data_IF_230324466466
#
_entry.id   IF_230324466466
#
_cell.length_a   1.000
_cell.length_b   1.000
_cell.length_c   1.000
_cell.angle_alpha   90.00
_cell.angle_beta   90.00
_cell.angle_gamma   90.00
#
_symmetry.space_group_name_H-M   'P 1'
#
loop_
_entity.id
_entity.type
_entity.pdbx_description
1 polymer ?
#
# COMPACT_ATOMS: atom_id res chain seq x y z
N UNK A 1 -28.01 65.76 21.76
CA UNK A 1 -28.53 64.60 22.27
C UNK A 1 -28.44 63.52 21.46
N UNK A 2 -26.99 62.88 20.65
CA UNK A 2 -27.24 62.05 19.52
C UNK A 2 -26.35 60.62 20.56
N UNK A 3 -27.26 59.53 20.60
CA UNK A 3 -26.66 58.72 21.76
C UNK A 3 -26.17 57.21 20.32
N UNK A 4 -25.05 57.13 20.32
CA UNK A 4 -24.09 56.50 19.12
C UNK A 4 -24.25 54.75 20.03
N UNK A 5 -24.72 53.82 19.42
CA UNK A 5 -24.42 52.80 19.55
C UNK A 5 -23.63 51.77 19.38
N UNK A 6 -22.93 51.26 19.99
CA UNK A 6 -21.63 50.56 19.87
C UNK A 6 -22.24 48.72 19.60
N UNK A 7 -21.83 48.79 18.27
CA UNK A 7 -22.20 46.87 17.91
C UNK A 7 -21.28 46.87 17.15
N UNK A 8 -20.07 46.22 17.47
CA UNK A 8 -18.89 45.34 16.80
C UNK A 8 -17.69 45.16 17.68
N UNK A 9 -17.87 43.47 17.58
CA UNK A 9 -17.55 42.72 18.52
C UNK A 9 -17.49 41.13 18.83
N UNK A 10 -17.93 40.45 17.15
CA UNK A 10 -17.93 39.29 17.21
C UNK A 10 -17.67 38.73 16.03
N UNK A 11 -16.58 39.10 15.09
CA UNK A 11 -16.14 38.38 14.18
C UNK A 11 -14.46 37.83 14.12
N UNK A 12 -13.40 38.26 15.11
CA UNK A 12 -12.55 37.78 15.35
C UNK A 12 -12.11 36.45 16.28
N UNK A 13 -12.96 36.03 16.48
CA UNK A 13 -13.43 34.41 17.28
C UNK A 13 -13.75 33.37 16.16
N UNK A 14 -13.44 33.56 15.10
CA UNK A 14 -13.51 32.39 14.06
C UNK A 14 -12.18 32.17 13.46
N UNK A 15 -11.18 32.85 13.53
CA UNK A 15 -10.20 32.85 12.50
C UNK A 15 -8.85 31.95 13.90
N UNK A 16 -8.91 31.79 14.54
CA UNK A 16 -8.03 30.87 15.46
C UNK A 16 -8.20 30.02 15.74
N UNK A 17 -9.23 28.71 15.48
CA UNK A 17 -8.79 27.47 16.15
C UNK A 17 -8.90 26.56 14.51
N UNK A 18 -7.85 26.74 13.27
CA UNK A 18 -7.46 25.71 12.46
C UNK A 18 -6.17 25.67 12.69
N UNK A 19 -5.46 25.98 13.35
CA UNK A 19 -3.95 26.24 13.09
C UNK A 19 -3.60 25.51 14.80
N UNK A 20 -3.57 24.08 15.09
CA UNK A 20 -2.43 23.72 15.56
C UNK A 20 -3.11 21.87 15.81
N UNK A 21 -3.35 21.00 14.19
CA UNK A 21 -3.00 20.16 14.39
C UNK A 21 -1.36 19.75 14.90
N UNK A 22 -1.05 19.47 16.09
CA UNK A 22 -0.10 19.06 16.86
C UNK A 22 0.61 17.29 15.90
N UNK A 23 1.29 17.70 15.59
CA UNK A 23 1.93 16.07 15.19
C UNK A 23 2.18 15.59 16.16
N UNK A 24 1.47 15.03 17.05
CA UNK A 24 2.09 14.16 18.10
C UNK A 24 2.97 12.95 17.19
N UNK A 25 3.92 13.43 17.17
CA UNK A 25 5.63 12.24 17.06
C UNK A 25 5.05 11.38 18.75
N UNK A 26 4.76 10.18 18.64
CA UNK A 26 5.03 8.89 19.38
C UNK A 26 6.52 8.77 19.50
N UNK A 27 7.25 8.93 21.11
CA UNK A 27 8.53 8.58 20.97
C UNK A 27 8.65 6.95 20.65
N UNK A 28 9.53 6.81 19.95
CA UNK A 28 9.85 5.59 19.37
C UNK A 28 10.69 4.93 20.43
N UNK A 29 10.29 3.73 21.10
CA UNK A 29 10.59 2.93 22.05
C UNK A 29 11.74 1.99 21.08
N UNK A 30 13.07 2.27 21.86
CA UNK A 30 14.20 0.85 21.84
C UNK A 30 13.79 -0.59 20.96
N UNK A 31 12.43 -0.90 21.64
CA UNK A 31 11.54 -2.20 21.33
C UNK A 31 11.17 -2.02 19.72
N UNK A 32 10.91 -0.56 18.89
CA UNK A 32 10.38 -0.86 17.82
C UNK A 32 11.55 -0.96 16.92
N UNK A 33 12.57 -0.22 17.29
CA UNK A 33 14.20 -0.31 15.99
C UNK A 33 14.22 -2.11 15.93
N UNK A 34 14.59 -2.86 16.81
CA UNK A 34 14.45 -4.01 16.77
C UNK A 34 13.21 -4.76 15.88
N UNK A 35 11.98 -4.84 15.79
CA UNK A 35 11.07 -5.04 15.32
C UNK A 35 11.08 -4.23 14.01
N UNK A 36 11.77 -3.74 13.42
CA UNK A 36 11.49 -2.84 12.09
C UNK A 36 12.36 -3.48 11.71
N UNK A 37 13.75 -3.62 12.09
CA UNK A 37 14.31 -4.40 11.58
C UNK A 37 14.89 -6.07 11.00
N UNK A 38 13.60 -6.68 11.69
CA UNK A 38 13.62 -8.14 11.79
C UNK A 38 12.21 -8.33 10.54
N UNK A 39 11.55 -7.16 10.63
CA UNK A 39 10.17 -7.06 9.15
C UNK A 39 10.93 -6.97 7.99
N UNK A 40 12.11 -5.36 8.02
CA UNK A 40 13.21 -5.19 6.65
C UNK A 40 13.79 -6.79 6.20
N UNK A 41 14.23 -7.90 7.46
CA UNK A 41 14.81 -8.81 7.30
C UNK A 41 14.06 -9.81 6.68
N UNK A 42 13.02 -9.93 7.08
CA UNK A 42 11.58 -10.93 6.22
C UNK A 42 11.21 -10.37 4.94
N UNK A 43 11.29 -8.82 4.28
CA UNK A 43 10.91 -8.44 3.10
C UNK A 43 12.30 -8.43 2.37
N UNK A 44 13.40 -8.51 2.85
CA UNK A 44 14.61 -8.93 1.57
C UNK A 44 14.54 -10.55 1.71
N UNK A 45 14.58 -11.60 2.35
CA UNK A 45 14.13 -12.99 2.36
C UNK A 45 12.98 -13.43 1.77
N UNK A 46 12.27 -12.97 1.77
CA UNK A 46 11.07 -12.88 0.88
C UNK A 46 11.19 -12.45 -0.60
N UNK A 47 11.70 -11.61 -1.39
CA UNK A 47 12.24 -11.19 -2.36
C UNK A 47 13.47 -12.14 -2.49
N UNK A 48 14.34 -12.26 -2.03
CA UNK A 48 15.56 -13.08 -2.32
C UNK A 48 14.92 -14.31 -3.20
N UNK A 49 14.05 -14.91 -2.24
CA UNK A 49 13.22 -16.55 -2.18
C UNK A 49 12.29 -16.77 -3.75
N UNK A 50 11.61 -15.72 -4.00
CA UNK A 50 10.67 -15.17 -4.66
C UNK A 50 11.11 -14.71 -6.52
N UNK A 51 12.05 -13.28 -6.26
CA UNK A 51 12.01 -12.97 -7.05
C UNK A 51 13.27 -12.25 -6.92
N UNK A 52 14.13 -13.43 -7.84
CA UNK A 52 15.55 -13.04 -7.30
C UNK A 52 16.21 -11.99 -8.45
N UNK A 53 15.48 -11.51 -9.41
CA UNK A 53 15.72 -10.08 -10.31
C UNK A 53 15.94 -9.27 -9.42
N UNK A 54 14.50 -8.85 -8.84
CA UNK A 54 14.31 -7.85 -8.28
C UNK A 54 15.59 -8.12 -6.63
N UNK A 55 15.82 -8.66 -6.10
CA UNK A 55 16.73 -9.32 -5.34
C UNK A 55 17.87 -8.36 -5.63
N UNK A 56 18.87 -9.00 -6.75
CA UNK A 56 20.10 -8.54 -7.21
C UNK A 56 20.20 -7.19 -7.52
N UNK A 57 18.58 -6.25 -7.96
CA UNK A 57 18.91 -4.96 -8.34
C UNK A 57 18.72 -4.11 -6.72
N UNK A 58 18.16 -4.60 -6.05
CA UNK A 58 17.87 -4.16 -4.41
C UNK A 58 19.73 -4.02 -3.98
N UNK A 59 20.22 -4.89 -3.81
CA UNK A 59 21.74 -5.11 -3.44
C UNK A 59 22.52 -3.56 -4.29
N UNK A 60 21.90 -3.43 -5.36
CA UNK A 60 22.91 -2.49 -6.28
C UNK A 60 22.39 -0.70 -5.81
N UNK A 61 20.74 -0.76 -5.04
CA UNK A 61 20.29 0.33 -4.53
C UNK A 61 21.12 1.49 -3.54
N UNK A 62 20.84 2.81 -3.57
CA UNK A 62 21.81 3.57 -3.00
C UNK A 62 20.90 2.70 -1.51
N UNK A 63 21.89 2.70 -0.71
CA UNK A 63 21.25 2.95 0.93
C UNK A 63 20.41 3.50 1.56
N UNK A 64 19.85 4.46 1.11
CA UNK A 64 19.16 5.28 1.58
C UNK A 64 17.43 5.02 1.15
N UNK A 65 17.53 4.87 -0.12
CA UNK A 65 16.19 4.29 -0.93
C UNK A 65 16.19 2.30 -0.91
N UNK A 66 17.28 1.72 -0.17
CA UNK A 66 17.17 0.46 -0.41
C UNK A 66 16.05 -0.27 0.43
N UNK A 67 15.42 0.09 1.40
CA UNK A 67 14.46 -0.08 2.43
C UNK A 67 13.22 -0.07 1.80
N UNK A 68 12.97 1.12 1.43
CA UNK A 68 11.68 1.33 0.45
C UNK A 68 12.14 0.68 -0.93
N UNK A 69 12.92 0.09 -1.36
CA UNK A 69 12.77 -0.66 -2.99
C UNK A 69 11.94 -1.75 -2.33
N UNK A 70 12.79 -2.71 -1.54
CA UNK A 70 12.55 -3.72 -0.65
C UNK A 70 11.28 -4.05 -0.27
N UNK A 71 10.30 -2.99 0.45
CA UNK A 71 9.18 -2.81 1.13
C UNK A 71 8.08 -3.28 -0.29
N UNK A 72 8.82 -2.33 -1.47
CA UNK A 72 7.79 -2.52 -2.42
C UNK A 72 7.83 -3.96 -3.50
N UNK A 73 9.23 -4.46 -3.22
CA UNK A 73 8.58 -5.54 -3.73
C UNK A 73 8.65 -6.65 -3.36
N UNK A 74 8.52 -6.98 -1.79
CA UNK A 74 7.96 -7.57 -1.23
C UNK A 74 6.29 -7.73 -1.16
N UNK A 75 6.03 -6.45 -1.11
CA UNK A 75 4.33 -6.31 -1.47
C UNK A 75 3.88 -6.49 -2.75
N UNK A 76 4.81 -6.44 -3.87
CA UNK A 76 4.82 -7.29 -5.08
C UNK A 76 4.46 -8.71 -5.48
N UNK A 77 5.53 -9.16 -4.34
CA UNK A 77 5.73 -11.01 -4.12
C UNK A 77 4.14 -11.44 -3.61
N UNK A 78 4.03 -10.74 -2.31
CA UNK A 78 2.59 -11.03 -1.81
C UNK A 78 1.38 -10.83 -2.71
N UNK A 79 1.41 -9.63 -3.65
CA UNK A 79 0.10 -10.08 -4.24
C UNK A 79 0.01 -10.78 -5.33
N UNK A 80 0.87 -11.29 -5.92
CA UNK A 80 1.50 -11.99 -7.28
C UNK A 80 1.21 -13.60 -6.62
N UNK A 81 1.49 -13.58 -5.49
CA UNK A 81 1.55 -15.06 -4.54
C UNK A 81 -0.34 -15.52 -4.31
N UNK A 82 -0.75 -14.45 -4.48
CA UNK A 82 -2.23 -14.21 -3.91
C UNK A 82 -3.34 -15.42 -4.66
N UNK A 83 -2.70 -15.70 -6.31
CA UNK A 83 -3.39 -16.30 -7.08
C UNK A 83 -2.63 -17.88 -7.39
N UNK A 84 -1.15 -17.69 -7.16
CA UNK A 84 -0.49 -19.17 -7.00
C UNK A 84 -0.56 -19.98 -6.14
N UNK A 85 -1.14 -19.09 -4.74
CA UNK A 85 -1.85 -19.96 -3.45
C UNK A 85 -3.36 -21.20 -3.90
N UNK A 86 -3.64 -20.53 -4.88
CA UNK A 86 -4.73 -21.14 -5.38
C UNK A 86 -4.41 -22.36 -6.56
N UNK A 87 -3.63 -21.72 -7.01
CA UNK A 87 -2.80 -22.71 -8.04
C UNK A 87 -2.40 -24.34 -7.51
N UNK A 88 -1.50 -23.82 -6.45
CA UNK A 88 -1.00 -24.88 -5.47
C UNK A 88 -2.14 -25.63 -5.00
N UNK A 89 -3.09 -25.45 -4.25
CA UNK A 89 -3.96 -26.36 -3.54
C UNK A 89 -4.65 -26.98 -5.04
N UNK A 90 -4.88 -26.99 -6.04
CA UNK A 90 -5.64 -27.18 -7.56
C UNK A 90 -4.70 -28.91 -7.57
N UNK A 91 -3.35 -28.65 -7.16
CA UNK A 91 -1.80 -29.74 -7.76
C UNK A 91 -2.12 -30.89 -6.56
N UNK A 92 -2.72 -30.81 -5.67
CA UNK A 92 -2.18 -31.43 -4.41
C UNK A 92 -3.74 -32.54 -4.37
N UNK A 93 -4.93 -32.72 -5.78
CA UNK A 93 -5.32 -33.84 -5.74
C UNK A 93 -7.06 -33.53 -4.99
N UNK A 94 -6.80 -32.42 -4.07
CA UNK A 94 -8.32 -32.22 -4.02
C UNK A 94 -9.04 -31.26 -4.99
N UNK A 95 -10.22 -32.22 -5.46
CA UNK A 95 -11.49 -31.67 -6.48
C UNK A 95 -11.83 -30.49 -5.61
N UNK A 96 -11.48 -29.13 -6.55
CA UNK A 96 -12.11 -28.11 -5.90
C UNK A 96 -13.35 -27.82 -6.42
N UNK A 97 -14.13 -28.62 -5.75
CA UNK A 97 -15.76 -28.03 -6.09
C UNK A 97 -15.81 -26.40 -7.36
N UNK A 98 -16.21 -26.26 -7.66
CA UNK A 98 -16.45 -25.06 -8.86
C UNK A 98 -17.11 -23.88 -8.25
N UNK A 99 -17.36 -24.22 -6.73
CA UNK A 99 -18.74 -23.49 -5.89
C UNK A 99 -18.22 -22.09 -5.48
N UNK A 100 -17.31 -21.55 -6.34
CA UNK A 100 -16.66 -20.04 -6.22
C UNK A 100 -16.35 -19.72 -4.88
N UNK A 101 -16.25 -20.84 -3.88
CA UNK A 101 -15.72 -20.40 -2.23
C UNK A 101 -13.70 -20.07 -2.41
N UNK A 102 -12.87 -20.59 -3.65
CA UNK A 102 -11.89 -20.45 -3.84
C UNK A 102 -11.34 -18.76 -4.27
N UNK A 103 -12.59 -18.40 -5.44
CA UNK A 103 -12.45 -17.53 -5.56
C UNK A 103 -12.72 -15.88 -5.04
N UNK A 104 -14.09 -16.29 -3.89
CA UNK A 104 -14.12 -15.78 -2.73
C UNK A 104 -13.14 -15.38 -1.97
N UNK A 105 -12.30 -16.42 -1.28
CA UNK A 105 -11.38 -16.07 -0.62
C UNK A 105 -9.57 -15.49 -1.14
N UNK A 106 -9.55 -15.62 -2.37
CA UNK A 106 -8.83 -14.42 -3.33
C UNK A 106 -9.46 -13.10 -2.81
N UNK A 107 -10.86 -12.77 -3.32
CA UNK A 107 -11.03 -11.37 -3.45
C UNK A 107 -10.61 -10.78 -2.34
N UNK A 108 -11.25 -11.78 -0.81
CA UNK A 108 -11.24 -11.33 0.19
C UNK A 108 -9.71 -11.09 1.00
N UNK A 109 -8.55 -11.62 0.32
CA UNK A 109 -7.22 -11.09 0.38
C UNK A 109 -6.52 -10.08 -0.37
N UNK A 110 -7.73 -9.41 -1.27
CA UNK A 110 -7.29 -8.29 -1.75
C UNK A 110 -8.03 -7.10 -1.20
N UNK A 111 -9.24 -7.02 -0.47
CA UNK A 111 -9.39 -6.26 0.36
C UNK A 111 -8.97 -6.21 1.05
N UNK A 112 -8.59 -7.20 2.08
CA UNK A 112 -7.27 -7.03 3.44
C UNK A 112 -6.18 -5.82 2.61
N UNK A 113 -5.43 -6.28 1.45
CA UNK A 113 -4.52 -5.36 1.30
C UNK A 113 -5.10 -4.12 0.74
N UNK A 114 -6.10 -3.22 0.43
CA UNK A 114 -7.25 -2.41 -0.06
C UNK A 114 -7.14 -1.87 1.37
N UNK A 115 -7.75 -2.39 2.30
CA UNK A 115 -7.66 -1.95 3.57
C UNK A 115 -6.26 -1.65 4.23
N UNK A 116 -4.90 -2.03 4.09
CA UNK A 116 -3.59 -2.19 4.58
C UNK A 116 -3.65 -0.89 3.72
N UNK A 117 -4.21 -1.08 2.38
CA UNK A 117 -3.72 0.66 1.98
C UNK A 117 -4.59 2.38 2.54
N UNK A 118 -5.10 1.85 2.95
CA UNK A 118 -6.29 2.57 3.16
C UNK A 118 -5.88 3.48 4.63
N UNK A 119 -5.67 2.16 5.98
CA UNK A 119 -4.50 2.91 6.91
C UNK A 119 -3.50 3.25 6.77
N UNK A 120 -2.56 3.10 6.04
CA UNK A 120 -0.89 3.42 5.73
C UNK A 120 -1.15 5.33 5.14
N UNK A 121 -2.45 5.44 4.60
CA UNK A 121 -2.96 6.16 3.94
C UNK A 121 -3.93 7.58 5.03
N UNK A 122 -3.99 6.99 5.98
CA UNK A 122 -4.59 7.31 6.34
C UNK A 122 -6.51 8.09 6.44
N UNK A 123 -6.75 7.28 5.39
CA UNK A 123 -8.44 7.27 5.20
C UNK A 123 -9.48 6.83 6.34
N UNK A 124 -10.29 7.08 5.96
CA UNK A 124 -11.49 6.72 6.44
C UNK A 124 -12.04 4.90 5.84
N UNK A 125 -12.18 4.14 6.67
CA UNK A 125 -12.40 2.98 5.97
C UNK A 125 -13.52 2.91 5.15
N UNK A 126 -13.31 2.86 3.74
CA UNK A 126 -14.26 2.82 2.57
C UNK A 126 -15.68 2.16 3.66
N UNK A 127 -16.93 2.82 3.11
CA UNK A 127 -17.88 2.11 3.54
C UNK A 127 -18.24 0.98 2.48
N UNK A 128 -17.47 -0.62 2.57
CA UNK A 128 -17.95 -1.67 1.40
C UNK A 128 -19.34 -1.83 2.14
N UNK A 129 -20.32 -1.39 1.64
CA UNK A 129 -21.21 -1.90 1.85
C UNK A 129 -21.87 -3.42 1.75
N UNK A 130 -21.04 -3.55 0.84
CA UNK A 130 -20.68 -5.20 -0.07
C UNK A 130 -20.72 -6.42 1.06
N UNK A 131 -19.46 -6.03 1.37
CA UNK A 131 -18.53 -7.47 2.33
C UNK A 131 -18.69 -7.16 3.85
N UNK A 132 -19.78 -7.55 4.42
CA UNK A 132 -19.43 -7.73 5.71
C UNK A 132 -19.64 -6.21 7.19
N UNK A 133 -20.02 -6.78 7.94
CA UNK A 133 -19.79 -5.97 9.30
C UNK A 133 -19.34 -5.10 9.32
N UNK A 134 -19.50 -4.26 10.31
CA UNK A 134 -18.43 -2.82 10.41
C UNK A 134 -17.07 -3.79 11.72
N UNK A 135 -17.50 -4.86 12.41
CA UNK A 135 -16.72 -5.48 12.84
C UNK A 135 -15.87 -6.47 12.17
N UNK A 136 -16.20 -6.91 11.34
CA UNK A 136 -15.12 -7.63 10.18
C UNK A 136 -14.27 -6.85 9.05
N UNK A 137 -14.37 -5.78 8.96
CA UNK A 137 -13.78 -4.70 8.51
C UNK A 137 -13.00 -3.92 9.68
N UNK A 138 -13.29 -4.12 11.12
CA UNK A 138 -12.57 -3.64 11.90
C UNK A 138 -11.46 -4.26 12.17
N UNK A 139 -11.36 -5.65 11.90
CA UNK A 139 -11.11 -6.86 12.25
C UNK A 139 -9.62 -7.02 11.43
N UNK A 140 -10.25 -6.97 9.96
CA UNK A 140 -9.44 -6.70 9.23
C UNK A 140 -8.20 -5.97 9.17
N UNK A 141 -8.86 -4.77 9.75
CA UNK A 141 -7.54 -3.51 9.77
C UNK A 141 -6.61 -3.69 10.89
N UNK A 142 -7.00 -4.41 12.39
CA UNK A 142 -6.53 -4.71 13.64
C UNK A 142 -5.19 -5.69 13.07
N UNK A 143 -5.64 -6.50 12.01
CA UNK A 143 -4.44 -7.71 11.64
C UNK A 143 -3.88 -7.41 10.62
N UNK A 144 -3.93 -5.99 9.80
CA UNK A 144 -2.78 -5.34 8.76
C UNK A 144 -1.56 -5.19 9.48
N UNK A 145 -1.51 -4.47 10.43
CA UNK A 145 -0.27 -4.28 11.07
C UNK A 145 0.43 -5.62 11.86
N UNK A 146 0.11 -6.26 12.20
CA UNK A 146 0.68 -7.61 12.25
C UNK A 146 1.55 -8.36 10.96
N UNK A 147 1.39 -7.78 9.84
CA UNK A 147 2.25 -8.04 8.71
C UNK A 147 3.70 -7.76 8.78
N UNK A 148 4.39 -8.23 8.62
CA UNK A 148 5.96 -7.37 8.05
C UNK A 148 6.04 -6.52 7.40
N UNK A 149 5.39 -6.83 5.96
CA UNK A 149 5.37 -6.33 4.86
C UNK A 149 4.54 -4.80 4.26
N UNK A 150 3.29 -4.77 5.45
CA UNK A 150 2.45 -3.79 6.06
C UNK A 150 3.63 -2.69 6.87
N UNK A 151 4.20 -3.24 7.77
CA UNK A 151 4.90 -2.06 8.34
C UNK A 151 6.42 -1.43 7.87
N UNK A 152 6.48 -2.15 6.82
CA UNK A 152 8.16 -1.50 6.39
C UNK A 152 7.51 -1.07 4.90
N UNK A 153 6.17 -1.41 4.72
CA UNK A 153 5.43 -0.26 3.23
C UNK A 153 5.01 0.69 3.98
N UNK A 154 4.30 0.97 5.16
CA UNK A 154 3.88 2.54 5.84
C UNK A 154 5.75 3.23 6.19
N UNK A 155 6.55 2.28 6.40
CA UNK A 155 8.00 3.32 6.46
C UNK A 155 8.31 3.80 5.48
N UNK A 156 8.02 3.18 4.28
CA UNK A 156 8.74 3.58 2.86
C UNK A 156 7.94 4.67 2.54
N UNK A 157 6.22 4.40 2.51
CA UNK A 157 5.70 5.20 2.08
C UNK A 157 5.97 6.68 2.82
N UNK A 158 5.64 7.08 4.61
CA UNK A 158 6.18 8.50 4.89
C UNK A 158 7.94 8.60 4.49
N UNK A 159 8.45 7.96 4.05
CA UNK A 159 10.14 8.28 4.08
C UNK A 159 10.09 8.51 2.85
N UNK A 160 9.72 8.04 1.40
CA UNK A 160 9.66 8.19 0.56
C UNK A 160 8.58 9.05 -0.50
N UNK A 161 7.92 9.38 0.14
CA UNK A 161 6.22 9.89 -0.09
C UNK A 161 5.87 9.18 -1.60
N UNK A 162 5.51 7.81 -1.13
CA UNK A 162 5.21 7.11 -2.24
C UNK A 162 3.53 7.14 -2.77
N UNK A 163 3.27 7.57 -4.10
CA UNK A 163 1.91 7.57 -5.08
C UNK A 163 1.52 6.68 -4.71
N UNK A 164 -0.06 6.47 -3.81
CA UNK A 164 -0.92 5.50 -3.62
C UNK A 164 -1.46 5.72 -4.79
N UNK A 165 -1.61 6.62 -6.17
CA UNK A 165 -2.23 5.77 -7.22
C UNK A 165 -1.54 4.45 -7.49
N UNK A 166 -0.13 4.22 -7.63
CA UNK A 166 0.45 3.09 -8.53
C UNK A 166 0.06 2.21 -7.46
N UNK A 167 0.41 2.04 -5.67
CA UNK A 167 -0.19 0.45 -5.53
C UNK A 167 -1.57 0.50 -5.69
N UNK A 168 -2.59 1.13 -5.96
CA UNK A 168 -3.94 0.94 -6.18
C UNK A 168 -3.63 -0.23 -7.54
N UNK A 169 -3.00 1.22 -8.74
CA UNK A 169 -3.27 0.10 -9.67
C UNK A 169 -2.81 -0.89 -9.47
N UNK A 170 -1.31 -0.98 -9.04
CA UNK A 170 -1.04 -2.58 -9.11
C UNK A 170 -2.07 -3.43 -8.42
N UNK A 171 -2.69 -3.42 -7.44
CA UNK A 171 -3.51 -4.17 -6.46
C UNK A 171 -5.05 -4.36 -7.46
N UNK A 172 -5.55 -3.46 -8.50
CA UNK A 172 -6.69 -3.31 -9.45
C UNK A 172 -6.29 -4.35 -10.29
N UNK A 173 -5.05 -4.18 -11.28
CA UNK A 173 -4.33 -4.83 -12.25
C UNK A 173 -4.40 -6.72 -11.58
N UNK A 174 -4.26 -6.57 -10.25
CA UNK A 174 -4.05 -7.98 -9.79
C UNK A 174 -5.88 -8.73 -9.28
N UNK A 175 -6.52 -7.94 -8.96
CA UNK A 175 -7.38 -8.21 -8.69
C UNK A 175 -8.28 -8.56 -10.11
N UNK A 176 -8.28 -7.72 -11.10
CA UNK A 176 -8.94 -8.67 -12.54
C UNK A 176 -7.94 -9.71 -13.01
N UNK A 177 -6.35 -9.97 -12.86
CA UNK A 177 -5.92 -10.81 -13.03
C UNK A 177 -6.71 -12.30 -12.44
N UNK A 178 -7.19 -12.36 -11.30
CA UNK A 178 -7.73 -13.22 -10.41
C UNK A 178 -8.96 -14.10 -11.50
N UNK A 179 -9.37 -13.64 -11.82
CA UNK A 179 -10.60 -14.07 -12.76
C UNK A 179 -9.78 -14.69 -14.42
N UNK A 180 -8.85 -13.90 -15.00
CA UNK A 180 -8.50 -14.23 -16.02
C UNK A 180 -7.70 -15.60 -16.28
N UNK A 181 -8.09 -16.27 -17.41
CA UNK A 181 -6.87 -17.73 -16.76
C UNK A 181 -5.77 -18.02 -18.05
N UNK A 182 -6.40 -16.54 -19.01
CA UNK A 182 -5.11 -16.03 -19.99
C UNK A 182 -5.56 -14.62 -20.85
N UNK A 183 -4.66 -13.95 -21.43
CA UNK A 183 -5.16 -13.26 -21.71
C UNK A 183 -5.02 -13.38 -23.41
N UNK A 184 -5.77 -12.64 -23.44
CA UNK A 184 -6.54 -12.85 -25.06
C UNK A 184 -5.89 -11.91 -26.30
N UNK A 185 -5.51 -10.62 -26.07
CA UNK A 185 -4.65 -10.24 -27.08
C UNK A 185 -3.47 -9.53 -26.32
N UNK A 186 -2.50 -9.17 -27.27
CA UNK A 186 -1.15 -8.30 -26.97
C UNK A 186 -1.56 -6.99 -26.24
N UNK A 187 -2.33 -6.46 -26.74
CA UNK A 187 -2.83 -5.02 -26.07
C UNK A 187 -3.31 -5.21 -24.81
N UNK A 188 -4.19 -6.36 -24.47
CA UNK A 188 -4.19 -6.90 -22.94
C UNK A 188 -3.15 -7.06 -22.18
N UNK A 189 -2.09 -7.39 -23.08
CA UNK A 189 -0.82 -8.24 -22.36
C UNK A 189 0.03 -7.23 -22.03
N UNK A 190 0.13 -5.59 -22.78
CA UNK A 190 0.95 -4.47 -22.79
C UNK A 190 -0.22 -3.81 -21.93
N UNK A 191 -1.31 -3.57 -21.45
CA UNK A 191 -1.94 -2.76 -20.92
C UNK A 191 -1.58 -3.60 -18.92
N UNK A 192 -1.81 -4.66 -19.22
CA UNK A 192 -1.62 -5.34 -17.72
C UNK A 192 -0.12 -5.32 -17.41
N UNK A 193 0.88 -5.12 -18.49
CA UNK A 193 2.66 -4.72 -18.01
C UNK A 193 2.39 -3.41 -17.35
N UNK A 194 1.73 -2.47 -17.95
CA UNK A 194 1.78 -0.68 -17.73
C UNK A 194 1.30 -1.24 -16.77
N UNK A 195 -0.02 -1.81 -16.02
CA UNK A 195 -0.69 -1.58 -14.89
C UNK A 195 0.19 -2.29 -13.47
N UNK A 196 1.35 -3.64 -13.82
CA UNK A 196 1.81 -4.23 -13.11
C UNK A 196 3.37 -3.39 -12.96
N UNK A 197 3.55 -3.72 -14.09
CA UNK A 197 5.39 -3.51 -13.83
C UNK A 197 5.79 -2.24 -14.04
N UNK A 198 5.11 -1.67 -15.06
CA UNK A 198 5.34 0.06 -15.30
C UNK A 198 4.73 1.31 -13.49
N UNK A 199 3.91 0.56 -12.77
CA UNK A 199 3.72 1.24 -11.59
C UNK A 199 4.53 0.82 -10.41
N UNK A 200 5.65 -0.77 -10.38
CA UNK A 200 6.38 -0.68 -9.44
C UNK A 200 7.58 -0.03 -10.32
N UNK A 201 8.31 0.27 -11.30
CA UNK A 201 9.33 1.25 -11.74
C UNK A 201 8.56 2.43 -11.33
N UNK A 202 7.68 3.19 -11.21
CA UNK A 202 7.74 3.99 -11.22
C UNK A 202 7.56 4.71 -9.21
N UNK A 203 7.39 3.31 -8.51
CA UNK A 203 7.23 3.69 -7.37
C UNK A 203 9.40 3.69 -7.07
N UNK A 204 9.74 2.76 -7.74
CA UNK A 204 11.47 2.65 -7.30
C UNK A 204 12.15 3.53 -7.51
N UNK A 205 11.26 5.25 -8.85
CA UNK A 205 11.33 5.91 -9.14
C UNK A 205 11.76 7.04 -7.92
N UNK A 206 10.24 6.57 -7.41
CA UNK A 206 10.19 8.20 -6.25
C UNK A 206 11.12 7.56 -4.78
N UNK A 207 11.47 5.93 -4.98
CA UNK A 207 12.33 5.67 -3.68
C UNK A 207 13.86 6.62 -3.64
N UNK A 208 14.26 6.88 -4.70
CA UNK A 208 15.34 7.39 -5.07
C UNK A 208 15.69 8.81 -5.52
N UNK A 209 14.12 9.39 -4.82
CA UNK A 209 13.88 10.97 -5.09
C UNK A 209 14.36 11.87 -6.28
N UNK A 210 14.30 10.59 -7.43
CA UNK A 210 14.75 11.57 -8.68
C UNK A 210 13.49 12.14 -9.31
N UNK A 211 12.83 12.12 -8.79
CA UNK A 211 11.32 12.92 -9.32
C UNK A 211 11.18 14.26 -9.02
N UNK A 212 12.02 14.34 -7.99
CA UNK A 212 12.20 15.46 -7.11
C UNK A 212 13.70 16.35 -8.03
N UNK A 213 14.16 16.02 -8.05
CA UNK A 213 15.36 16.72 -9.53
C UNK A 213 14.90 17.30 -11.23
N UNK A 214 13.99 16.63 -11.33
CA UNK A 214 13.70 16.74 -12.56
C UNK A 214 12.68 18.00 -12.80
N UNK A 215 12.57 18.82 -11.89
CA UNK A 215 12.04 20.15 -11.87
C UNK A 215 12.72 21.48 -11.11
N UNK A 216 14.16 21.51 -11.57
CA UNK A 216 14.77 22.82 -11.16
C UNK A 216 13.94 24.09 -11.83
N UNK A 217 12.73 24.76 -11.74
CA UNK A 217 12.52 26.23 -11.76
C UNK A 217 12.74 26.58 -13.39
N UNK A 218 11.23 26.01 -14.47
CA UNK A 218 10.98 27.07 -15.73
C UNK A 218 10.22 28.22 -14.49
N UNK A 219 10.87 29.25 -14.02
CA UNK A 219 10.44 30.70 -14.15
C UNK A 219 10.18 30.91 -15.56
#
# INVERSE_FOLDING_TARGET
MLVLSAKGSSQLGYLLRNTVRSFSAKPQSSRSNKQSKKDFEYCVDLVQNRDRESYLCGLLMPSSSRQSYFAIRALNVELASIKDGSVSRKVGGAQFDDSGAGSMALKIRIQWWRQAFNQIYGDAPASTEEIGSQDFVASMANSSWKNPVVRVLDQAVHESNLTRRFLERLLEAREADLDIRQVDSMEDSILYSESTFSSLLYLSLETTNVSKCAHPGVE
#
